data_IF_440812896281
#
_entry.id   IF_440812896281
#
_cell.length_a   1.000
_cell.length_b   1.000
_cell.length_c   1.000
_cell.angle_alpha   90.00
_cell.angle_beta   90.00
_cell.angle_gamma   90.00
#
_symmetry.space_group_name_H-M   'P 1'
#
loop_
_entity.id
_entity.type
_entity.pdbx_description
1 polymer ?
#
# COMPACT_ATOMS: atom_id res chain seq x y z
N UNK A 1 -5.52 0.52 8.75
CA UNK A 1 -5.63 1.38 9.56
C UNK A 1 -5.98 2.21 7.81
N UNK A 2 -6.77 3.45 7.77
CA UNK A 2 -7.69 4.21 7.04
C UNK A 2 -6.47 5.43 6.18
N UNK A 3 -6.33 5.47 5.12
CA UNK A 3 -5.43 6.32 4.16
C UNK A 3 -5.77 7.14 3.22
N UNK A 4 -5.98 8.24 2.65
CA UNK A 4 -6.63 8.66 1.50
C UNK A 4 -5.75 8.36 0.41
N UNK A 5 -6.87 8.05 -0.90
CA UNK A 5 -6.42 7.63 -2.09
C UNK A 5 -4.64 8.40 -2.64
N UNK A 6 -4.26 9.47 -2.27
CA UNK A 6 -3.25 10.49 -2.70
C UNK A 6 -2.07 9.73 -1.89
N UNK A 7 -2.15 9.34 -0.28
CA UNK A 7 -1.22 9.21 0.05
C UNK A 7 -0.88 7.52 -0.56
N UNK A 8 -1.99 6.93 -1.04
CA UNK A 8 -1.78 5.52 -1.57
C UNK A 8 -0.68 5.79 -2.58
N UNK A 9 -1.14 6.63 -3.25
CA UNK A 9 -0.44 7.05 -4.72
C UNK A 9 0.87 6.82 -4.28
N UNK A 10 1.44 7.77 -3.56
CA UNK A 10 2.86 8.08 -3.22
C UNK A 10 3.42 7.30 -2.71
N UNK A 11 2.94 6.46 -1.67
CA UNK A 11 3.86 5.28 -1.34
C UNK A 11 3.99 4.22 -2.50
N UNK A 12 3.14 3.86 -3.60
CA UNK A 12 3.36 3.76 -4.79
C UNK A 12 4.57 3.69 -5.62
N UNK A 13 4.19 5.29 -5.69
CA UNK A 13 5.43 6.51 -6.46
C UNK A 13 6.82 6.19 -5.76
N UNK A 14 6.60 6.05 -4.52
CA UNK A 14 8.09 6.23 -3.92
C UNK A 14 8.56 4.53 -4.26
N UNK A 15 7.97 3.66 -3.88
CA UNK A 15 8.39 2.42 -4.03
C UNK A 15 9.01 1.97 -5.38
N UNK A 16 8.84 2.78 -6.50
CA UNK A 16 9.20 2.37 -7.76
C UNK A 16 10.81 2.69 -8.36
N UNK A 17 11.09 3.81 -7.20
CA UNK A 17 12.62 3.96 -6.95
C UNK A 17 13.43 2.50 -6.67
N UNK A 18 12.45 1.45 -5.96
CA UNK A 18 13.55 0.03 -5.40
C UNK A 18 14.72 0.32 -4.37
N UNK A 19 14.87 1.88 -4.29
CA UNK A 19 15.88 1.25 -3.34
C UNK A 19 16.32 0.50 -2.51
N UNK A 20 14.58 0.23 -1.51
CA UNK A 20 14.79 -0.78 -0.72
C UNK A 20 14.14 -2.00 -0.97
N UNK A 21 13.71 -2.05 -2.50
CA UNK A 21 12.83 -3.19 -2.82
C UNK A 21 11.52 -2.43 -3.33
N UNK A 22 10.91 -2.93 -3.79
CA UNK A 22 8.86 -2.40 -4.63
C UNK A 22 7.91 -2.52 -3.96
N UNK A 23 7.08 -1.72 -3.27
CA UNK A 23 6.18 -2.02 -2.29
C UNK A 23 5.11 -3.07 -2.81
N UNK A 24 5.36 -4.83 -2.92
CA UNK A 24 4.29 -5.48 -3.23
C UNK A 24 3.03 -5.40 -2.73
N UNK A 25 1.74 -5.08 -3.20
CA UNK A 25 0.13 -4.36 -3.38
C UNK A 25 -0.86 -5.41 -4.17
N UNK A 26 -1.77 -5.50 -3.00
CA UNK A 26 -3.43 -5.92 -3.12
C UNK A 26 -4.52 -5.26 -3.60
N UNK A 27 -4.96 -5.19 -4.04
CA UNK A 27 -6.20 -4.46 -4.14
C UNK A 27 -6.51 -3.32 -5.46
N UNK A 28 -5.53 -2.43 -5.93
CA UNK A 28 -4.85 -2.04 -6.91
C UNK A 28 -4.58 -2.08 -8.00
N UNK A 29 -4.52 -1.85 -9.08
CA UNK A 29 -3.77 -2.23 -10.36
C UNK A 29 -3.42 -0.52 -10.59
N UNK A 30 -2.39 -0.46 -11.14
CA UNK A 30 -1.55 0.85 -11.95
C UNK A 30 -0.59 0.66 -13.30
N UNK A 31 -0.47 1.31 -13.54
CA UNK A 31 0.69 1.63 -14.93
C UNK A 31 1.63 2.04 -14.20
N UNK A 32 2.97 1.67 -14.86
CA UNK A 32 4.09 2.07 -14.54
C UNK A 32 4.98 2.73 -15.50
N UNK A 33 5.04 4.54 -15.65
CA UNK A 33 5.25 5.36 -16.52
C UNK A 33 7.12 5.08 -16.87
N UNK A 34 7.22 4.45 -18.43
CA UNK A 34 8.79 4.23 -18.22
C UNK A 34 9.79 5.16 -18.33
N UNK A 35 10.57 5.11 -17.55
CA UNK A 35 11.51 6.55 -17.42
C UNK A 35 11.19 7.33 -16.33
N UNK A 36 9.86 7.48 -16.25
CA UNK A 36 9.37 8.12 -15.06
C UNK A 36 9.58 7.57 -13.25
N UNK A 37 9.43 8.01 -12.25
CA UNK A 37 9.32 7.65 -11.06
C UNK A 37 7.54 8.09 -10.82
N UNK A 38 6.91 7.57 -11.48
CA UNK A 38 5.08 7.84 -11.65
C UNK A 38 4.47 6.62 -12.16
N UNK A 39 3.21 6.22 -11.62
CA UNK A 39 2.36 5.47 -12.03
C UNK A 39 1.12 6.56 -12.50
N UNK A 40 0.51 5.58 -13.35
CA UNK A 40 -0.91 6.37 -14.13
C UNK A 40 -1.99 4.91 -13.55
N UNK A 41 -3.13 5.44 -14.60
CA UNK A 41 -4.45 4.40 -14.56
C UNK A 41 -4.64 3.57 -13.47
N UNK A 42 -4.66 4.18 -12.02
CA UNK A 42 -4.97 3.63 -11.22
C UNK A 42 -6.03 3.30 -10.77
N UNK A 43 -6.45 1.85 -10.68
CA UNK A 43 -7.95 1.45 -10.30
C UNK A 43 -7.78 0.48 -9.44
N UNK A 44 -8.78 0.45 -8.65
CA UNK A 44 -8.88 -0.44 -7.34
C UNK A 44 -9.71 -2.31 -8.20
N UNK A 45 -9.38 -3.07 -7.48
CA UNK A 45 -9.65 -4.18 -8.26
C UNK A 45 -11.25 -4.44 -9.19
N UNK A 46 -12.22 -3.67 -8.47
CA UNK A 46 -13.51 -3.74 -9.04
C UNK A 46 -13.69 -2.86 -10.23
N UNK A 47 -12.52 -2.27 -11.05
CA UNK A 47 -12.63 -1.32 -11.91
C UNK A 47 -12.70 -0.14 -11.50
N UNK A 48 -13.06 0.68 -10.58
CA UNK A 48 -13.12 1.86 -10.08
C UNK A 48 -11.83 2.67 -10.33
N UNK A 49 -11.42 3.67 -10.79
CA UNK A 49 -10.01 4.90 -10.41
C UNK A 49 -10.21 5.31 -8.99
N UNK A 50 -9.19 5.65 -8.90
CA UNK A 50 -8.42 5.81 -7.05
C UNK A 50 -8.92 7.35 -7.10
N UNK A 51 -10.02 7.50 -6.05
CA UNK A 51 -10.30 8.77 -6.01
C UNK A 51 -9.36 8.86 -4.54
N UNK A 52 -8.60 10.24 -5.10
CA UNK A 52 -7.51 10.96 -3.65
C UNK A 52 -8.23 11.50 -2.74
N UNK A 53 -9.10 11.79 -2.46
CA UNK A 53 -9.76 12.31 -1.30
C UNK A 53 -10.22 11.40 -0.52
N UNK A 54 -11.04 10.41 -1.03
CA UNK A 54 -11.55 9.64 -0.55
C UNK A 54 -10.67 8.35 0.54
N UNK A 55 -11.48 7.73 1.33
CA UNK A 55 -10.31 6.78 2.25
C UNK A 55 -10.62 5.82 1.98
N UNK A 56 -9.06 4.94 2.11
CA UNK A 56 -9.86 3.36 2.05
C UNK A 56 -8.68 2.57 3.29
N UNK A 57 -9.64 1.25 3.47
CA UNK A 57 -8.97 0.48 4.53
C UNK A 57 -7.49 0.23 4.04
N UNK A 58 -6.39 -0.08 4.60
CA UNK A 58 -4.99 -0.23 4.72
C UNK A 58 -4.57 -1.37 5.22
N UNK A 59 -4.16 -2.26 4.93
CA UNK A 59 -3.44 -3.56 5.83
C UNK A 59 -1.95 -3.41 5.26
N UNK A 60 -0.81 -3.86 6.01
CA UNK A 60 0.07 -3.57 5.68
C UNK A 60 1.23 -3.59 7.10
N UNK A 61 2.54 -4.33 7.08
CA UNK A 61 3.40 -4.22 8.73
C UNK A 61 3.34 -3.61 9.06
N UNK A 62 3.52 -3.98 10.69
CA UNK A 62 4.29 -2.80 11.40
C UNK A 62 5.27 -1.88 11.64
N UNK A 63 6.12 -2.56 10.86
CA UNK A 63 7.53 -2.21 10.31
C UNK A 63 7.07 -0.68 9.50
N UNK A 64 6.01 -1.11 8.42
CA UNK A 64 5.81 -0.50 7.07
C UNK A 64 4.63 1.24 7.61
N UNK A 65 4.05 0.20 8.57
CA UNK A 65 3.41 1.66 9.11
C UNK A 65 4.14 2.23 10.06
N UNK A 66 4.90 1.96 10.39
CA UNK A 66 5.79 2.49 11.65
C UNK A 66 6.64 3.74 10.38
N UNK A 67 6.81 3.86 9.21
CA UNK A 67 7.43 4.55 8.47
C UNK A 67 8.88 3.88 7.75
N UNK A 68 8.99 2.21 7.98
CA UNK A 68 10.37 1.61 7.57
C UNK A 68 10.39 1.89 5.94
N UNK A 69 11.24 1.47 4.97
CA UNK A 69 11.92 1.65 3.91
C UNK A 69 11.44 3.10 3.32
N UNK A 70 11.89 4.06 4.15
CA UNK A 70 11.07 5.75 4.00
C UNK A 70 9.83 5.34 3.44
N UNK A 71 8.88 4.69 3.85
CA UNK A 71 7.19 5.01 3.69
C UNK A 71 6.39 5.61 4.31
N UNK A 72 7.22 6.92 4.93
CA UNK A 72 6.30 7.72 5.69
C UNK A 72 4.96 8.53 5.52
N UNK A 73 4.52 8.09 4.23
CA UNK A 73 3.27 8.19 4.37
C UNK A 73 2.11 7.02 4.68
N UNK A 74 2.58 6.14 5.36
CA UNK A 74 1.99 5.22 6.06
C UNK A 74 1.65 5.97 7.71
N UNK A 75 2.62 6.79 7.80
CA UNK A 75 2.04 7.11 9.90
C UNK A 75 1.09 8.27 9.53
N UNK A 76 0.40 8.65 8.66
CA UNK A 76 -0.97 9.60 7.84
C UNK A 76 -1.99 8.55 8.05
N UNK A 77 -1.89 7.47 8.09
CA UNK A 77 -3.01 6.69 8.46
C UNK A 77 -3.55 7.05 9.84
N UNK A 78 -5.22 7.00 9.51
CA UNK A 78 -6.02 7.14 10.82
C UNK A 78 -6.50 5.88 10.96
N UNK A 79 -7.43 5.44 12.08
CA UNK A 79 -7.78 4.88 12.32
C UNK A 79 -7.47 3.35 12.53
N UNK A 80 -5.76 3.34 13.22
CA UNK A 80 -5.24 2.23 12.94
C UNK A 80 -5.17 0.99 14.02
N UNK A 81 -5.65 -0.29 13.35
CA UNK A 81 -5.84 -1.20 14.29
C UNK A 81 -4.64 -2.02 13.59
N UNK A 82 -3.96 -2.65 15.28
CA UNK A 82 -3.10 -3.88 15.38
C UNK A 82 -3.58 -5.37 15.00
N UNK A 83 -3.41 -6.44 14.35
CA UNK A 83 -3.81 -7.03 14.44
C UNK A 83 -3.83 -8.52 15.22
N UNK A 84 -2.76 -7.76 15.95
CA UNK A 84 -2.09 -9.48 16.58
C UNK A 84 -1.31 -10.37 16.06
N UNK A 85 -1.58 -10.17 14.42
CA UNK A 85 -1.14 -11.35 13.83
C UNK A 85 0.26 -11.25 12.81
N UNK A 86 1.16 -12.22 13.29
CA UNK A 86 2.32 -11.98 12.34
C UNK A 86 2.13 -12.21 11.28
N UNK A 87 3.23 -11.72 10.02
CA UNK A 87 2.73 -12.08 8.26
C UNK A 87 3.09 -13.18 8.09
N UNK A 88 3.77 -14.19 8.96
CA UNK A 88 4.24 -15.86 8.87
C UNK A 88 2.52 -16.60 8.89
N UNK A 89 2.17 -16.38 10.41
CA UNK A 89 0.80 -16.60 10.86
C UNK A 89 -0.29 -16.34 9.50
N UNK A 90 -0.45 -14.99 8.80
CA UNK A 90 -1.14 -14.93 7.96
C UNK A 90 -1.03 -15.70 6.90
N UNK A 91 0.33 -15.88 6.19
CA UNK A 91 0.35 -16.17 5.06
C UNK A 91 0.40 -17.71 5.61
N UNK A 92 0.43 -18.69 6.46
CA UNK A 92 0.12 -19.66 6.55
C UNK A 92 -1.50 -20.21 6.60
N UNK A 93 -2.44 -19.29 7.58
CA UNK A 93 -3.50 -19.34 7.66
C UNK A 93 -4.16 -19.62 5.77
N UNK A 94 -3.65 -18.69 5.50
CA UNK A 94 -4.54 -18.88 3.81
C UNK A 94 -3.81 -19.74 2.56
N UNK A 95 -2.82 -20.42 3.24
CA UNK A 95 -2.30 -21.57 2.41
C UNK A 95 -3.13 -22.99 2.86
N UNK A 96 -2.70 -23.16 4.17
CA UNK A 96 -3.17 -24.58 4.83
C UNK A 96 -4.28 -24.33 5.18
N UNK A 97 -5.15 -24.99 4.02
CA UNK A 97 -6.77 -24.93 4.35
C UNK A 97 -7.01 -26.31 5.47
#
# INVERSE_FOLDING_TARGET
MELKGRDIKKLIERSIDALWGRLQTDGIIYDIVDGEKKIQNIKLKNGDALDLEKKYKVATSDYLADGGDFFSEFQRGCNRRTSNIIIREAIMKTIIK
#
